data_IF_742292254692
#
_entry.id   IF_742292254692
#
_cell.length_a   1.000
_cell.length_b   1.000
_cell.length_c   1.000
_cell.angle_alpha   90.00
_cell.angle_beta   90.00
_cell.angle_gamma   90.00
#
_symmetry.space_group_name_H-M   'P 1'
#
loop_
_entity.id
_entity.type
_entity.pdbx_description
1 polymer ?
#
# COMPACT_ATOMS: atom_id res chain seq x y z
N UNK A 1 0.26 -4.69 -22.10
CA UNK A 1 0.10 -5.55 -20.89
C UNK A 1 -0.66 -4.40 -20.40
N UNK A 2 -1.96 -4.99 -19.84
CA UNK A 2 -3.21 -3.86 -19.13
C UNK A 2 -2.78 -3.69 -17.80
N UNK A 3 -2.65 -2.31 -17.92
CA UNK A 3 -2.60 -1.17 -16.82
C UNK A 3 -3.17 -1.97 -15.33
N UNK A 4 -4.28 -3.00 -15.17
CA UNK A 4 -5.09 -3.33 -14.53
C UNK A 4 -3.91 -4.58 -13.63
N UNK A 5 -3.57 -5.23 -14.82
CA UNK A 5 -2.50 -6.12 -13.60
C UNK A 5 -1.64 -5.80 -13.57
N UNK A 6 -0.96 -4.75 -13.81
CA UNK A 6 0.47 -4.14 -12.96
C UNK A 6 -0.24 -3.35 -11.60
N UNK A 7 -1.17 -2.75 -11.50
CA UNK A 7 -1.77 -2.38 -10.45
C UNK A 7 -1.99 -3.80 -9.65
N UNK A 8 -2.06 -4.40 -9.67
CA UNK A 8 -2.35 -5.56 -8.63
C UNK A 8 -1.28 -6.28 -8.46
N UNK A 9 -0.22 -6.79 -9.30
CA UNK A 9 1.18 -6.78 -8.49
C UNK A 9 1.51 -5.67 -8.01
N UNK A 10 1.55 -4.57 -8.02
CA UNK A 10 2.08 -3.42 -7.06
C UNK A 10 1.05 -4.07 -5.80
N UNK A 11 -0.28 -3.96 -5.78
CA UNK A 11 -1.03 -4.15 -5.01
C UNK A 11 -0.44 -5.26 -3.40
N UNK A 12 -0.27 -6.28 -4.40
CA UNK A 12 0.64 -7.83 -3.99
C UNK A 12 1.67 -7.47 -3.52
N UNK A 13 2.48 -6.04 -3.37
CA UNK A 13 3.80 -6.28 -3.43
C UNK A 13 3.99 -5.15 -2.12
N UNK A 14 3.08 -4.00 -2.04
CA UNK A 14 2.85 -3.24 -1.23
C UNK A 14 2.18 -3.98 0.30
N UNK A 15 1.26 -5.02 0.19
CA UNK A 15 0.70 -5.85 1.19
C UNK A 15 1.77 -6.27 2.21
N UNK A 16 2.53 -5.38 2.56
CA UNK A 16 3.68 -6.05 3.69
C UNK A 16 4.11 -4.80 4.78
N UNK A 17 4.30 -4.92 6.26
CA UNK A 17 4.31 -3.96 6.84
C UNK A 17 5.55 -3.03 6.74
N UNK A 18 6.67 -3.81 6.84
CA UNK A 18 7.44 -3.01 5.92
C UNK A 18 7.68 -2.16 5.36
N UNK A 19 7.34 -2.56 4.20
CA UNK A 19 7.10 -1.44 2.81
C UNK A 19 6.10 -0.52 2.90
N UNK A 20 5.13 -0.83 3.24
CA UNK A 20 3.68 0.24 3.66
C UNK A 20 4.51 0.97 4.63
N UNK A 21 5.62 1.29 5.80
CA UNK A 21 6.23 2.30 6.60
C UNK A 21 7.13 2.69 5.71
N UNK A 22 7.66 1.98 4.84
CA UNK A 22 8.98 2.46 4.03
C UNK A 22 8.36 3.99 2.84
N UNK A 23 6.73 3.30 2.27
CA UNK A 23 6.29 3.97 1.30
C UNK A 23 5.59 5.32 2.39
N UNK A 24 5.34 5.02 3.66
CA UNK A 24 4.45 6.12 4.22
C UNK A 24 5.62 7.34 4.14
N UNK A 25 6.68 6.99 4.54
CA UNK A 25 8.24 7.86 4.94
C UNK A 25 8.56 8.57 3.62
N UNK A 26 8.57 7.87 2.59
CA UNK A 26 9.13 8.11 1.40
C UNK A 26 7.52 8.90 0.76
N UNK A 27 6.19 8.75 1.29
CA UNK A 27 5.21 10.01 0.80
C UNK A 27 5.96 11.79 1.63
N UNK A 28 6.17 11.38 2.64
CA UNK A 28 6.67 12.88 3.49
C UNK A 28 8.10 13.65 3.26
N UNK A 29 8.70 12.46 2.01
CA UNK A 29 9.90 13.21 1.53
C UNK A 29 11.11 12.72 1.14
N UNK A 30 12.04 12.79 0.49
CA UNK A 30 13.44 12.09 0.30
C UNK A 30 13.39 11.15 1.61
N UNK A 31 14.40 9.94 1.48
CA UNK A 31 14.82 9.24 2.84
C UNK A 31 15.97 8.27 1.99
N UNK A 32 17.23 8.41 3.20
CA UNK A 32 18.34 7.80 2.87
C UNK A 32 18.42 6.74 3.74
N UNK A 33 19.05 5.76 3.57
CA UNK A 33 19.48 4.35 3.73
C UNK A 33 19.11 4.08 5.47
N UNK A 34 20.39 5.08 5.89
CA UNK A 34 20.11 5.64 7.21
C UNK A 34 19.20 6.44 8.24
N UNK A 35 18.34 6.29 7.08
CA UNK A 35 16.80 7.26 7.87
C UNK A 35 15.72 6.45 7.98
N UNK A 36 15.70 5.27 7.48
CA UNK A 36 14.95 3.54 7.99
C UNK A 36 15.35 3.21 8.91
N UNK A 37 16.46 3.27 9.25
CA UNK A 37 17.00 2.30 10.67
C UNK A 37 16.34 2.74 12.06
N UNK A 38 16.04 4.50 11.87
CA UNK A 38 15.94 5.18 12.97
C UNK A 38 14.49 4.49 12.85
N UNK A 39 13.14 4.77 11.69
CA UNK A 39 11.98 4.40 12.31
C UNK A 39 11.42 2.84 11.58
N UNK A 40 12.28 2.42 11.22
CA UNK A 40 11.79 0.87 11.35
C UNK A 40 12.51 0.11 12.24
N UNK A 41 11.80 -0.22 13.14
CA UNK A 41 12.72 -1.13 14.17
C UNK A 41 12.90 -2.87 13.55
N UNK A 42 13.89 -3.18 12.63
CA UNK A 42 14.07 -4.08 11.40
C UNK A 42 15.76 -3.82 11.29
N UNK A 43 16.34 -4.99 10.70
CA UNK A 43 17.49 -4.81 11.13
C UNK A 43 17.99 -4.54 9.07
N UNK A 44 19.38 -3.67 8.82
CA UNK A 44 19.78 -3.21 8.13
C UNK A 44 19.91 -4.18 6.20
N UNK A 45 19.66 -5.38 6.81
CA UNK A 45 19.46 -6.42 5.39
C UNK A 45 18.23 -6.45 5.37
N UNK A 46 17.31 -6.48 6.06
CA UNK A 46 16.10 -6.28 5.93
C UNK A 46 15.49 -5.35 5.08
N UNK A 47 15.82 -4.22 4.95
CA UNK A 47 15.64 -2.68 4.72
C UNK A 47 16.12 -2.94 3.33
N UNK A 48 17.25 -2.94 3.22
CA UNK A 48 17.75 -3.29 1.27
C UNK A 48 16.94 -4.27 0.79
N UNK A 49 16.53 -5.03 0.91
CA UNK A 49 15.38 -6.22 0.86
C UNK A 49 14.35 -5.83 -0.04
N UNK A 50 13.55 -5.01 1.28
CA UNK A 50 12.57 -4.26 0.78
C UNK A 50 12.64 -2.82 -0.69
N UNK A 51 13.70 -2.60 0.37
CA UNK A 51 13.91 -0.86 -1.26
C UNK A 51 14.00 -1.65 -2.73
N UNK A 52 14.59 -2.60 -2.54
CA UNK A 52 15.05 -3.47 -4.00
C UNK A 52 13.93 -4.14 -4.67
N UNK A 53 13.07 -4.94 -3.73
CA UNK A 53 11.90 -5.29 -4.45
C UNK A 53 11.24 -4.25 -4.47
N UNK A 54 10.84 -3.05 -4.04
CA UNK A 54 9.86 -1.62 -4.61
C UNK A 54 10.32 -1.10 -5.60
N UNK A 55 11.71 -1.32 -5.77
CA UNK A 55 12.78 -0.74 -6.99
C UNK A 55 12.25 -1.36 -8.25
N UNK A 56 12.31 -2.82 -7.74
CA UNK A 56 11.97 -3.52 -8.94
C UNK A 56 10.87 -3.37 -9.63
N UNK A 57 9.77 -3.21 -8.71
CA UNK A 57 8.57 -2.92 -9.39
C UNK A 57 7.99 -1.70 -9.73
N UNK A 58 9.39 -0.76 -9.92
CA UNK A 58 9.14 0.70 -10.02
C UNK A 58 8.20 1.54 -9.40
N UNK A 59 7.96 0.90 -8.02
CA UNK A 59 7.41 2.07 -6.81
C UNK A 59 8.31 3.22 -6.53
N UNK A 60 9.46 2.86 -6.17
CA UNK A 60 10.21 3.64 -6.16
C UNK A 60 11.40 3.84 -6.78
N UNK A 61 12.77 5.21 -6.26
CA UNK A 61 14.12 5.02 -7.27
C UNK A 61 14.62 5.36 -6.44
N UNK A 62 16.20 5.46 -6.83
CA UNK A 62 17.13 6.53 -5.91
C UNK A 62 17.94 7.31 -6.53
N UNK A 63 18.77 8.04 -5.72
CA UNK A 63 20.11 9.02 -6.48
C UNK A 63 21.59 8.97 -5.12
N UNK A 64 22.29 8.89 -5.67
CA UNK A 64 23.39 9.03 -4.94
C UNK A 64 23.93 10.47 -4.54
N UNK A 65 23.96 10.49 -2.61
CA UNK A 65 24.74 11.67 -2.65
C UNK A 65 25.87 11.58 -1.35
N UNK A 66 26.78 11.81 -2.12
CA UNK A 66 27.87 11.79 -1.55
C UNK A 66 28.31 9.71 -1.21
N UNK A 67 28.11 9.69 -0.41
CA UNK A 67 28.04 8.08 0.31
C UNK A 67 26.94 7.61 0.46
N UNK A 68 25.46 7.99 0.34
CA UNK A 68 24.49 7.86 0.68
C UNK A 68 23.76 7.38 -0.30
N UNK A 69 22.79 6.59 -0.43
CA UNK A 69 21.67 6.07 -1.43
C UNK A 69 20.20 6.88 -0.96
N UNK A 70 19.90 7.89 -1.27
CA UNK A 70 18.42 8.61 -0.93
C UNK A 70 17.75 7.88 -1.82
N UNK A 71 16.39 7.51 -0.89
CA UNK A 71 15.21 6.97 -2.22
C UNK A 71 14.05 7.72 -2.02
N UNK A 72 12.95 8.00 -3.11
CA UNK A 72 12.07 8.79 -3.39
C UNK A 72 10.78 7.87 -4.26
N UNK A 73 9.56 8.25 -3.95
CA UNK A 73 8.68 7.64 -4.52
C UNK A 73 8.54 8.00 -6.09
N UNK A 74 8.60 7.07 -7.11
CA UNK A 74 8.45 7.26 -8.42
C UNK A 74 6.67 7.06 -9.20
N UNK A 75 6.36 6.28 -8.01
CA UNK A 75 4.92 5.55 -9.07
C UNK A 75 3.57 7.15 -8.26
N UNK A 76 3.29 7.66 -9.08
CA UNK A 76 1.76 8.24 -8.22
C UNK A 76 0.52 8.05 -7.45
N UNK A 77 0.44 6.21 -7.91
CA UNK A 77 -0.41 5.41 -7.38
C UNK A 77 -0.43 5.36 -5.98
N UNK A 78 0.90 5.16 -5.45
CA UNK A 78 1.14 5.17 -3.56
C UNK A 78 1.13 6.28 -3.01
N UNK A 79 0.60 7.50 -3.22
CA UNK A 79 -0.22 8.44 -2.17
C UNK A 79 -1.33 8.30 -2.28
N UNK A 80 -1.97 7.66 -3.42
CA UNK A 80 -3.46 7.70 -3.56
C UNK A 80 -3.60 6.86 -2.67
N UNK A 81 -3.41 5.34 -2.34
CA UNK A 81 -3.10 4.59 -2.23
C UNK A 81 -3.19 3.83 -0.93
N UNK A 82 -2.36 5.24 -0.09
CA UNK A 82 -1.86 5.39 1.40
C UNK A 82 -2.87 6.00 1.60
N UNK A 83 -3.52 7.04 1.09
CA UNK A 83 -4.43 7.98 1.52
C UNK A 83 -6.01 7.29 2.01
N UNK A 84 -6.51 6.18 0.99
CA UNK A 84 -7.13 4.79 1.15
C UNK A 84 -7.25 3.91 2.33
N UNK A 85 -5.58 3.82 2.65
CA UNK A 85 -5.42 2.93 3.89
C UNK A 85 -5.66 3.29 4.89
N UNK A 86 -5.63 4.55 5.33
CA UNK A 86 -5.70 5.36 5.81
C UNK A 86 -7.00 5.85 6.49
N UNK A 87 -7.83 5.48 6.10
CA UNK A 87 -9.13 6.16 5.51
C UNK A 87 -10.07 5.32 6.67
N UNK A 88 -10.44 6.11 7.76
CA UNK A 88 -11.64 5.67 8.66
C UNK A 88 -12.77 5.03 7.76
N UNK A 89 -13.29 3.34 8.15
CA UNK A 89 -14.44 3.50 7.69
C UNK A 89 -15.57 3.11 8.77
N UNK A 90 -16.25 3.79 9.22
CA UNK A 90 -16.92 4.19 10.38
C UNK A 90 -18.30 4.13 9.36
N UNK A 91 -18.70 2.87 9.13
CA UNK A 91 -20.08 2.83 8.25
C UNK A 91 -20.68 1.57 7.91
N UNK A 92 -21.54 0.89 8.16
CA UNK A 92 -22.12 -0.28 7.39
C UNK A 92 -23.05 0.29 6.10
N UNK A 93 -22.40 -0.69 4.90
CA UNK A 93 -23.14 -0.15 3.66
C UNK A 93 -24.43 -0.73 3.63
N UNK A 94 -25.25 -0.42 2.91
CA UNK A 94 -26.80 -0.95 3.26
C UNK A 94 -26.79 -1.95 2.98
N UNK A 95 -27.21 -3.32 3.36
CA UNK A 95 -27.93 -4.75 2.72
C UNK A 95 -28.29 -4.43 1.21
N UNK A 96 -27.70 -5.19 0.17
CA UNK A 96 -28.69 -5.30 -1.07
C UNK A 96 -30.05 -4.80 -1.35
N UNK A 97 -30.41 -4.12 -2.15
CA UNK A 97 -31.84 -4.01 -2.76
C UNK A 97 -32.30 -5.80 -3.06
N UNK A 98 -33.06 -6.46 -2.45
CA UNK A 98 -33.46 -7.85 -2.82
C UNK A 98 -32.80 -8.66 -3.88
N UNK A 99 -32.10 -10.06 -3.60
CA UNK A 99 -31.69 -10.49 -4.82
C UNK A 99 -32.99 -10.45 -6.19
N UNK A 100 -32.19 -10.39 -6.64
CA UNK A 100 -33.22 -10.59 -8.27
C UNK A 100 -34.09 -11.54 -8.93
N UNK A 101 -33.47 -12.73 -8.03
CA UNK A 101 -34.26 -14.07 -8.11
C UNK A 101 -35.53 -14.37 -7.45
N UNK A 102 -35.74 -13.70 -6.25
CA UNK A 102 -36.54 -14.11 -5.48
C UNK A 102 -37.52 -12.86 -5.26
N UNK A 103 -39.21 -13.17 -5.78
CA UNK A 103 -40.28 -12.36 -5.78
C UNK A 103 -40.85 -11.55 -4.28
N UNK A 104 -40.27 -12.37 -3.52
CA UNK A 104 -40.24 -11.70 -2.43
C UNK A 104 -39.46 -10.89 -1.29
N UNK A 105 -39.58 -9.66 -1.29
CA UNK A 105 -38.34 -8.67 -1.66
C UNK A 105 -38.53 -8.10 -0.11
N UNK A 106 -37.63 -8.78 0.62
CA UNK A 106 -36.52 -8.71 1.56
C UNK A 106 -35.10 -9.64 1.61
N UNK A 107 -34.13 -8.45 1.12
CA UNK A 107 -32.77 -9.35 2.04
C UNK A 107 -32.70 -9.41 3.36
N UNK A 108 -32.71 -10.55 3.74
CA UNK A 108 -32.95 -11.63 4.51
C UNK A 108 -31.11 -11.17 5.61
N UNK A 109 -31.08 -10.15 5.61
CA UNK A 109 -29.64 -9.93 6.33
C UNK A 109 -30.05 -10.38 8.04
N UNK A 110 -28.46 -10.82 8.33
CA UNK A 110 -27.79 -11.87 9.63
C UNK A 110 -29.47 -12.08 10.42
N UNK A 111 -29.78 -13.22 10.14
CA UNK A 111 -30.20 -14.35 11.59
C UNK A 111 -29.72 -13.75 13.20
N UNK A 112 -30.79 -13.15 13.54
CA UNK A 112 -30.43 -12.81 15.21
C UNK A 112 -30.22 -13.56 15.98
N UNK A 113 -29.42 -14.04 16.43
CA UNK A 113 -28.68 -15.48 17.54
C UNK A 113 -29.70 -14.97 18.60
#
# INVERSE_FOLDING_TARGET
MNDFMSKIEILKLVAHPARLSILEELSKGVKCVSDFQEFLEISQPNISQHLSILRHAGVIDYFIDGRLRCYFLKSPFIPDLLEIIKRDYTGQLPGPECCPTTKKGKYHGDRRK
#
